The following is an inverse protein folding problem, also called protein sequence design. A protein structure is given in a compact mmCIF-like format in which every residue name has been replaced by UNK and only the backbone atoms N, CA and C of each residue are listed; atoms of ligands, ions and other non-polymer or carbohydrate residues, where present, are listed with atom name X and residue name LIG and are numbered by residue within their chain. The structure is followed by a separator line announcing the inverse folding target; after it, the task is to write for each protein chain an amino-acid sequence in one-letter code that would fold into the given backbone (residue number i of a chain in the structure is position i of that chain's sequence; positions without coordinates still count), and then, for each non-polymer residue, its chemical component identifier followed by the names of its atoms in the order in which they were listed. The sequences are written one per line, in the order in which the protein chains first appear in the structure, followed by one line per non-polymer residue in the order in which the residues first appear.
data_IF_746993787503
#
_entry.id   IF_746993787503
#
_cell.length_a   1.000
_cell.length_b   1.000
_cell.length_c   1.000
_cell.angle_alpha   90.00
_cell.angle_beta   90.00
_cell.angle_gamma   90.00
#
_symmetry.space_group_name_H-M   'P 1'
#
loop_
_entity.id
_entity.type
_entity.pdbx_description
1 polymer ?
#
# COMPACT_ATOMS: atom_id res chain seq x y z
N UNK A 1 20.44 -22.17 16.44
CA UNK A 1 20.77 -20.62 16.58
C UNK A 1 20.44 -19.62 15.15
N UNK A 2 21.15 -20.07 14.11
CA UNK A 2 20.69 -19.46 13.20
C UNK A 2 19.27 -19.37 12.83
N UNK A 3 18.44 -20.10 13.39
CA UNK A 3 16.82 -20.27 13.08
C UNK A 3 16.25 -18.88 13.67
N UNK A 4 16.69 -19.37 15.43
CA UNK A 4 16.60 -18.42 16.12
C UNK A 4 16.52 -16.85 16.20
N UNK A 5 17.79 -16.86 14.99
CA UNK A 5 18.56 -15.41 14.83
C UNK A 5 17.38 -15.06 13.27
N UNK A 6 16.90 -15.71 12.49
CA UNK A 6 15.96 -15.47 11.64
C UNK A 6 15.02 -15.07 11.95
N UNK A 7 14.58 -15.53 12.90
CA UNK A 7 12.79 -15.29 13.27
C UNK A 7 12.72 -13.92 14.12
N UNK A 8 14.21 -13.98 15.21
CA UNK A 8 14.51 -12.65 16.12
C UNK A 8 14.57 -11.20 14.49
N UNK A 9 14.92 -11.55 13.44
CA UNK A 9 14.92 -10.84 12.45
C UNK A 9 13.87 -10.50 10.99
N UNK A 10 12.57 -10.89 11.95
CA UNK A 10 11.23 -11.40 11.51
C UNK A 10 11.35 -11.80 10.51
N UNK A 11 12.06 -12.70 10.06
CA UNK A 11 12.42 -13.85 8.98
C UNK A 11 11.11 -15.26 9.01
N UNK A 12 10.35 -15.36 8.51
CA UNK A 12 9.36 -16.25 8.58
C UNK A 12 9.49 -17.70 8.01
N UNK A 13 9.97 -18.90 8.51
CA UNK A 13 9.89 -19.81 8.03
C UNK A 13 8.50 -20.83 6.83
N UNK A 14 8.59 -21.25 6.12
CA UNK A 14 7.45 -21.96 5.22
C UNK A 14 8.08 -22.91 5.14
N UNK A 15 6.92 -23.93 5.23
CA UNK A 15 6.50 -25.63 4.76
C UNK A 15 6.79 -25.99 3.64
N UNK A 16 8.10 -26.42 3.09
CA UNK A 16 7.81 -26.71 1.50
C UNK A 16 7.84 -28.26 1.57
N UNK A 17 7.12 -29.10 0.49
CA UNK A 17 7.27 -30.64 0.43
C UNK A 17 8.22 -30.89 -1.12
N UNK A 18 9.32 -31.68 -0.68
CA UNK A 18 9.89 -31.92 -1.38
C UNK A 18 10.11 -34.02 -1.93
N UNK A 19 10.14 -34.31 -2.51
CA UNK A 19 10.38 -35.26 -3.06
C UNK A 19 11.61 -35.95 -2.85
N UNK A 20 12.13 -36.94 -2.28
CA UNK A 20 13.22 -37.43 -2.26
C UNK A 20 13.26 -39.11 -2.39
N UNK A 21 13.82 -40.05 -3.50
CA UNK A 21 13.88 -41.49 -3.48
C UNK A 21 12.12 -41.60 -3.80
N UNK A 22 10.97 -40.98 -4.13
CA UNK A 22 10.04 -41.50 -4.19
C UNK A 22 9.27 -41.13 -2.94
N UNK A 23 9.82 -41.02 -1.71
CA UNK A 23 9.04 -40.44 -0.82
C UNK A 23 8.95 -38.86 -0.43
N UNK A 24 7.87 -38.26 0.22
CA UNK A 24 7.43 -37.23 0.27
C UNK A 24 8.18 -36.95 1.69
N UNK A 25 8.61 -35.37 1.93
CA UNK A 25 9.27 -34.97 2.76
C UNK A 25 8.77 -33.53 3.07
N UNK A 26 8.75 -33.08 4.27
CA UNK A 26 8.22 -31.80 4.82
C UNK A 26 9.38 -30.95 5.32
N UNK A 27 10.24 -29.99 4.42
CA UNK A 27 11.11 -29.46 4.89
C UNK A 27 10.92 -27.98 5.06
N UNK A 28 11.24 -27.44 6.51
CA UNK A 28 10.86 -26.01 6.80
C UNK A 28 12.33 -25.19 6.06
N UNK A 29 11.77 -24.31 5.59
CA UNK A 29 13.23 -23.10 5.03
C UNK A 29 12.75 -21.97 5.55
N UNK A 30 14.31 -21.09 5.51
CA UNK A 30 13.90 -19.60 5.64
C UNK A 30 14.69 -19.16 4.65
N UNK A 31 13.95 -18.27 3.95
CA UNK A 31 14.34 -17.70 2.74
C UNK A 31 13.84 -16.34 2.80
N UNK A 32 14.70 -15.18 3.59
CA UNK A 32 13.93 -13.93 3.64
C UNK A 32 15.36 -13.17 3.24
N UNK A 33 15.66 -11.89 3.71
CA UNK A 33 16.54 -11.10 3.33
C UNK A 33 16.33 -9.50 4.67
N UNK A 34 17.06 -8.86 5.51
CA UNK A 34 16.93 -8.10 6.17
C UNK A 34 17.95 -7.00 5.59
N UNK A 35 17.58 -5.62 5.31
CA UNK A 35 18.27 -4.71 4.61
C UNK A 35 17.91 -3.56 5.45
N UNK A 36 19.39 -2.75 5.90
CA UNK A 36 19.48 -1.79 6.64
C UNK A 36 20.40 -0.95 6.18
N UNK A 37 19.97 0.21 6.69
CA UNK A 37 20.73 1.35 6.92
C UNK A 37 20.75 1.91 7.71
N UNK A 38 21.60 2.57 9.07
CA UNK A 38 21.88 3.53 9.93
C UNK A 38 20.55 3.04 10.58
N UNK A 39 19.74 3.74 11.36
CA UNK A 39 18.52 2.94 11.98
C UNK A 39 17.35 2.12 11.43
N UNK A 40 17.31 2.39 9.71
CA UNK A 40 16.16 2.16 9.37
C UNK A 40 16.34 0.65 8.57
N UNK A 41 15.20 0.15 8.69
CA UNK A 41 15.37 -1.66 8.75
C UNK A 41 14.40 -1.54 7.48
N UNK A 42 14.05 -2.81 6.57
CA UNK A 42 13.39 -3.10 6.07
C UNK A 42 13.78 -4.63 5.83
N UNK A 43 12.41 -5.40 6.13
CA UNK A 43 12.73 -6.67 6.43
C UNK A 43 12.02 -7.86 5.25
N UNK A 44 12.47 -8.30 4.28
CA UNK A 44 11.16 -9.20 3.12
C UNK A 44 11.58 -10.49 3.71
N UNK A 45 9.91 -11.02 4.52
CA UNK A 45 10.14 -12.30 5.65
C UNK A 45 10.24 -13.72 4.89
N UNK A 46 9.75 -13.46 3.51
CA UNK A 46 10.24 -14.58 2.72
C UNK A 46 9.69 -14.29 0.80
N UNK A 47 10.79 -15.00 0.42
CA UNK A 47 11.04 -14.29 -1.07
C UNK A 47 10.21 -15.84 -1.97
N UNK A 48 8.83 -15.62 -1.92
CA UNK A 48 7.90 -16.78 -2.88
C UNK A 48 8.63 -17.21 -3.92
N UNK A 49 7.94 -18.44 -4.21
CA UNK A 49 8.10 -18.57 -6.17
C UNK A 49 7.48 -17.53 -6.87
N UNK A 50 8.30 -17.22 -7.98
CA UNK A 50 7.54 -16.06 -8.61
C UNK A 50 7.75 -14.55 -7.84
N UNK A 51 8.33 -14.58 -6.89
CA UNK A 51 8.47 -13.00 -6.46
C UNK A 51 9.73 -12.38 -7.55
N UNK A 52 9.48 -11.09 -7.89
CA UNK A 52 10.30 -10.80 -8.69
C UNK A 52 11.95 -10.04 -7.39
N UNK A 53 12.69 -11.11 -7.19
CA UNK A 53 13.94 -10.82 -6.13
C UNK A 53 14.47 -9.52 -6.19
N UNK A 54 15.13 -9.50 -7.84
CA UNK A 54 15.90 -8.11 -7.80
C UNK A 54 15.03 -6.77 -7.66
N UNK A 55 13.40 -6.98 -8.12
CA UNK A 55 12.49 -5.79 -7.74
C UNK A 55 12.73 -5.62 -5.79
N UNK A 56 12.31 -6.29 -5.49
CA UNK A 56 11.72 -6.62 -4.15
C UNK A 56 13.49 -5.75 -3.33
N UNK A 57 14.88 -6.61 -3.95
CA UNK A 57 15.85 -5.85 -3.40
C UNK A 57 16.20 -4.45 -3.50
N UNK A 58 16.38 -4.03 -4.71
CA UNK A 58 15.97 -2.85 -5.52
C UNK A 58 15.42 -2.10 -4.56
N UNK A 59 13.88 -1.89 -4.36
CA UNK A 59 13.61 -1.36 -3.68
C UNK A 59 13.39 -1.40 -2.05
N UNK A 60 14.36 -2.55 -1.54
CA UNK A 60 14.16 -2.10 0.06
C UNK A 60 15.68 -1.31 0.07
N UNK A 61 16.45 -1.43 -0.82
CA UNK A 61 17.79 -0.82 -0.46
C UNK A 61 17.01 0.54 -0.83
N UNK A 62 16.72 1.13 -1.68
CA UNK A 62 16.27 2.42 -1.78
C UNK A 62 15.67 3.11 -0.95
N UNK A 63 14.38 2.20 -0.09
CA UNK A 63 13.90 2.91 0.76
C UNK A 63 14.32 2.90 2.52
N UNK A 64 15.40 2.35 2.43
CA UNK A 64 16.42 2.30 3.60
C UNK A 64 17.39 3.73 3.36
N UNK A 65 18.39 3.92 2.07
CA UNK A 65 18.79 4.38 1.98
C UNK A 65 18.33 6.08 1.48
N UNK A 66 16.97 5.84 1.98
CA UNK A 66 16.88 7.50 1.66
C UNK A 66 16.01 7.93 3.24
N UNK A 67 16.61 9.30 3.65
CA UNK A 67 16.45 10.00 5.07
C UNK A 67 15.07 10.62 4.45
N UNK A 68 14.51 10.60 3.74
CA UNK A 68 13.23 11.44 3.07
C UNK A 68 12.61 10.62 2.49
N UNK A 69 10.89 9.86 2.97
CA UNK A 69 9.94 9.31 2.14
C UNK A 69 9.49 10.43 1.83
N UNK A 70 9.38 10.58 0.14
CA UNK A 70 8.06 11.70 -0.50
C UNK A 70 6.65 10.95 0.32
N UNK A 71 5.74 11.77 0.54
CA UNK A 71 4.39 11.83 1.02
C UNK A 71 3.67 11.84 0.06
N UNK A 72 2.59 10.43 0.20
CA UNK A 72 1.18 10.41 -0.74
C UNK A 72 0.18 10.48 0.02
N UNK A 73 -0.64 11.78 -0.50
CA UNK A 73 -2.06 12.11 0.20
C UNK A 73 -2.57 11.10 -0.60
N UNK A 74 -3.48 10.71 0.01
CA UNK A 74 -4.80 10.08 -0.52
C UNK A 74 -5.81 10.07 -0.17
N UNK A 75 -7.01 11.06 -1.32
CA UNK A 75 -8.31 11.77 -0.78
C UNK A 75 -9.14 10.62 -0.52
N UNK A 76 -9.93 10.95 0.34
CA UNK A 76 -11.31 10.11 0.89
C UNK A 76 -12.48 10.06 -0.07
N UNK A 77 -12.60 9.45 -0.52
CA UNK A 77 -13.42 9.35 -1.05
C UNK A 77 -14.90 7.85 -0.91
N UNK A 78 -16.17 7.60 -1.54
CA UNK A 78 -16.77 6.50 -1.20
C UNK A 78 -16.22 4.90 -1.90
N UNK A 79 -14.44 5.43 -2.75
CA UNK A 79 -13.93 4.09 -3.09
C UNK A 79 -13.37 3.82 -1.42
N UNK A 80 -13.31 4.47 -0.56
CA UNK A 80 -12.78 3.46 0.78
C UNK A 80 -11.59 2.84 1.22
N UNK A 81 -10.30 3.38 0.22
CA UNK A 81 -9.69 2.40 -0.04
C UNK A 81 -8.33 2.15 1.07
N UNK A 82 -8.65 2.92 2.47
CA UNK A 82 -8.39 2.71 3.35
C UNK A 82 -8.64 1.73 4.94
N UNK A 83 -10.18 0.88 3.86
CA UNK A 83 -10.77 0.28 4.34
C UNK A 83 -11.80 1.28 5.54
N UNK A 84 -12.16 0.24 6.37
CA UNK A 84 -13.38 0.72 7.04
C UNK A 84 -14.28 0.03 7.76
N UNK A 85 -15.43 0.55 8.30
CA UNK A 85 -16.58 -0.34 8.59
C UNK A 85 -17.54 -0.26 7.43
N UNK A 86 -17.28 -1.01 6.55
CA UNK A 86 -19.09 -1.61 5.43
C UNK A 86 -20.18 -2.10 6.12
N UNK A 87 -21.19 -1.59 6.73
CA UNK A 87 -22.76 -1.92 6.43
C UNK A 87 -23.02 -3.20 5.91
N UNK A 88 -22.85 -2.62 4.15
CA UNK A 88 -23.23 -3.75 3.12
C UNK A 88 -22.67 -4.92 3.64
N UNK A 89 -21.30 -4.74 3.32
CA UNK A 89 -19.92 -6.11 3.29
C UNK A 89 -19.92 -6.66 4.88
N UNK A 90 -20.97 -6.38 5.77
CA UNK A 90 -21.10 -6.97 7.04
C UNK A 90 -20.11 -6.71 8.30
N UNK A 91 -19.12 -5.91 7.71
CA UNK A 91 -17.66 -6.03 8.67
C UNK A 91 -16.90 -4.53 7.86
N UNK A 92 -15.48 -5.03 9.37
CA UNK A 92 -14.57 -4.07 8.94
C UNK A 92 -13.60 -4.71 7.44
N UNK A 93 -13.74 -3.82 6.83
CA UNK A 93 -13.22 -4.34 5.56
C UNK A 93 -11.17 -3.71 5.62
N UNK A 94 -10.12 -4.29 5.55
CA UNK A 94 -8.76 -4.47 5.18
C UNK A 94 -8.47 -2.70 4.38
N UNK A 95 -7.72 -2.84 4.45
CA UNK A 95 -6.80 -1.51 3.31
C UNK A 95 -6.84 -2.38 2.04
N UNK A 96 -6.95 -1.65 0.83
CA UNK A 96 -6.89 -2.62 -0.51
C UNK A 96 -5.50 -2.31 -0.77
N UNK A 97 -4.59 -3.62 -1.28
CA UNK A 97 -3.31 -3.87 -1.72
C UNK A 97 -2.78 -2.37 -1.36
N UNK A 98 -2.90 -1.64 -2.85
CA UNK A 98 -2.54 -0.79 -3.22
C UNK A 98 -1.54 0.28 -2.23
N UNK A 99 -2.39 0.34 -0.86
CA UNK A 99 -2.09 1.32 0.32
C UNK A 99 -1.30 0.34 1.00
N UNK A 100 -1.38 -0.98 1.01
CA UNK A 100 0.00 -1.43 1.69
C UNK A 100 1.52 -1.79 0.59
N UNK A 101 0.89 -1.58 -0.73
CA UNK A 101 2.08 -1.16 -1.27
C UNK A 101 3.22 -0.21 -1.59
N UNK A 102 2.12 0.54 -1.55
CA UNK A 102 2.77 2.33 -1.40
C UNK A 102 3.02 2.42 0.21
N UNK A 103 2.81 2.21 0.88
CA UNK A 103 3.22 2.39 2.41
C UNK A 103 4.85 1.66 2.22
N UNK A 104 5.00 0.89 1.46
CA UNK A 104 6.62 0.40 1.88
C UNK A 104 7.36 0.92 0.90
N UNK A 105 7.09 2.15 0.38
CA UNK A 105 8.19 3.23 -0.03
C UNK A 105 8.10 4.67 -0.35
N UNK A 106 6.90 4.87 0.52
CA UNK A 106 6.19 6.15 0.90
C UNK A 106 5.32 6.62 1.88
N UNK A 107 5.70 8.13 2.63
CA UNK A 107 4.43 7.99 3.39
C UNK A 107 3.40 8.69 3.20
N UNK A 108 2.00 7.53 3.41
CA UNK A 108 0.39 7.24 2.98
C UNK A 108 -0.09 8.33 4.00
N UNK A 109 -0.70 9.05 3.55
CA UNK A 109 -1.32 9.89 4.57
C UNK A 109 -2.96 10.01 3.80
N UNK A 110 -4.04 10.09 5.12
CA UNK A 110 -5.54 9.73 4.57
C UNK A 110 -5.54 11.38 4.58
N UNK A 111 -6.00 11.80 3.51
CA UNK A 111 -6.35 13.63 3.28
C UNK A 111 -8.10 14.01 3.16
N UNK A 112 -8.88 14.49 4.25
CA UNK A 112 -10.28 14.78 3.99
C UNK A 112 -10.66 15.75 3.27
N UNK A 113 -11.63 15.38 2.02
CA UNK A 113 -12.11 16.63 1.21
C UNK A 113 -13.12 17.39 1.89
N UNK A 114 -12.95 17.47 2.70
CA UNK A 114 -13.98 18.84 3.33
C UNK A 114 -13.54 19.68 3.59
N UNK A 115 -11.92 19.79 4.12
CA UNK A 115 -11.25 21.56 3.97
C UNK A 115 -10.22 21.81 2.88
N UNK A 116 -9.98 22.52 2.70
CA UNK A 116 -8.85 22.79 1.59
C UNK A 116 -7.78 22.24 1.65
N UNK A 117 -7.66 21.18 0.55
CA UNK A 117 -5.78 20.33 0.99
C UNK A 117 -4.95 21.21 0.52
N UNK A 118 -4.29 20.50 1.81
CA UNK A 118 -1.99 21.31 1.66
C UNK A 118 -1.84 20.83 0.43
N UNK A 119 -1.02 22.50 -0.03
CA UNK A 119 -0.14 22.36 -0.83
C UNK A 119 0.91 22.08 -0.27
N UNK A 120 1.85 21.82 0.52
CA UNK A 120 2.88 21.71 1.10
C UNK A 120 2.80 20.35 1.85
N UNK A 121 2.18 19.92 2.20
CA UNK A 121 1.88 18.41 3.05
C UNK A 121 2.39 16.99 2.01
N UNK A 122 1.61 16.82 0.66
CA UNK A 122 2.06 15.78 -0.11
C UNK A 122 2.65 16.36 -1.10
N UNK A 123 3.66 15.73 -1.48
CA UNK A 123 4.37 15.51 -2.68
C UNK A 123 3.65 14.92 -4.15
N UNK A 124 2.78 14.33 -4.01
CA UNK A 124 1.47 13.90 -5.04
C UNK A 124 0.23 13.71 -3.82
N UNK A 125 -0.54 14.41 -4.79
CA UNK A 125 -2.00 13.57 -4.10
C UNK A 125 -2.72 12.46 -4.92
N UNK A 126 -3.38 11.67 -4.75
CA UNK A 126 -4.00 10.48 -5.14
C UNK A 126 -5.43 10.66 -4.68
N UNK A 127 -6.95 10.72 -5.83
CA UNK A 127 -7.50 10.83 -5.75
C UNK A 127 -8.45 9.69 -6.53
N UNK A 128 -8.97 8.56 -5.57
CA UNK A 128 -9.72 7.59 -6.37
C UNK A 128 -10.96 7.49 -5.92
N UNK A 129 -11.73 7.87 -7.44
CA UNK A 129 -13.18 7.96 -7.16
C UNK A 129 -13.80 8.94 -7.26
N UNK A 130 -12.86 10.08 -7.92
CA UNK A 130 -13.45 11.47 -7.17
C UNK A 130 -15.23 12.11 -7.70
N UNK A 131 -15.64 10.99 -8.20
CA UNK A 131 -17.02 11.04 -8.94
C UNK A 131 -18.09 11.17 -8.01
N UNK A 132 -17.25 10.94 -6.90
CA UNK A 132 -18.19 10.06 -5.37
C UNK A 132 -18.46 11.95 -4.49
N UNK A 133 -17.39 12.69 -4.79
CA UNK A 133 -17.57 13.81 -3.57
C UNK A 133 -18.41 14.53 -4.27
N UNK A 134 -18.93 15.30 -3.20
CA UNK A 134 -20.08 16.31 -2.95
C UNK A 134 -19.54 17.53 -4.20
N UNK A 135 -20.42 18.47 -4.04
CA UNK A 135 -19.83 19.70 -5.05
C UNK A 135 -18.69 20.58 -4.38
N UNK A 136 -19.04 20.99 -2.62
CA UNK A 136 -17.59 21.53 -2.15
C UNK A 136 -16.53 20.70 -2.07
N UNK A 137 -16.28 19.11 -1.97
CA UNK A 137 -15.43 18.10 -1.95
C UNK A 137 -14.80 18.72 -3.43
N UNK A 138 -15.16 18.41 -4.44
CA UNK A 138 -14.94 18.61 -5.21
C UNK A 138 -14.22 19.86 -5.87
N UNK A 139 -15.18 20.80 -5.15
CA UNK A 139 -13.73 22.26 -5.59
C UNK A 139 -13.20 22.14 -5.12
N UNK A 140 -12.65 21.61 -3.67
CA UNK A 140 -11.44 21.55 -3.28
C UNK A 140 -9.92 20.96 -3.63
N UNK A 141 -10.68 19.59 -4.26
CA UNK A 141 -9.53 18.80 -5.31
C UNK A 141 -9.28 19.82 -6.59
N UNK A 142 -10.21 20.33 -7.26
CA UNK A 142 -9.70 21.31 -8.25
C UNK A 142 -9.17 22.48 -7.88
N UNK A 143 -9.35 22.70 -6.80
CA UNK A 143 -8.36 24.21 -6.43
C UNK A 143 -7.16 23.86 -6.12
N UNK A 144 -6.67 22.48 -5.97
CA UNK A 144 -5.68 21.87 -5.41
C UNK A 144 -5.10 21.94 -6.89
N UNK A 145 -5.85 21.12 -7.54
CA UNK A 145 -5.26 20.45 -8.96
C UNK A 145 -4.62 22.02 -9.30
N UNK A 146 -5.35 23.16 -9.75
CA UNK A 146 -5.45 24.55 -10.58
C UNK A 146 -4.21 25.10 -10.12
N UNK A 147 -3.96 24.63 -9.00
CA UNK A 147 -2.28 25.36 -8.28
C UNK A 147 -0.98 24.45 -8.56
N UNK A 148 -1.00 23.94 -9.93
CA UNK A 148 -0.11 23.33 -10.42
C UNK A 148 0.31 21.32 -9.42
N UNK A 149 -0.23 21.12 -8.47
CA UNK A 149 0.54 20.34 -7.66
C UNK A 149 0.02 18.71 -8.53
N UNK A 150 1.05 17.99 -8.47
CA UNK A 150 1.11 16.60 -8.67
C UNK A 150 -0.64 15.91 -8.33
N UNK A 151 -1.47 15.27 -9.27
CA UNK A 151 -2.20 14.68 -8.55
C UNK A 151 -2.64 13.52 -9.63
N UNK A 152 -2.94 12.55 -9.25
CA UNK A 152 -3.31 11.22 -10.06
C UNK A 152 -4.45 10.81 -9.59
N UNK A 153 -5.52 11.03 -11.11
CA UNK A 153 -7.16 11.32 -10.25
C UNK A 153 -7.44 9.63 -11.34
N UNK A 154 -7.96 8.76 -10.50
CA UNK A 154 -8.44 7.08 -11.29
C UNK A 154 -9.42 7.44 -10.47
N UNK A 155 -10.94 7.19 -12.16
CA UNK A 155 -12.03 7.65 -11.68
C UNK A 155 -12.61 6.06 -12.46
N UNK A 156 -14.13 6.13 -12.26
CA UNK A 156 -14.49 4.60 -12.96
C UNK A 156 -16.08 5.41 -13.40
N UNK A 157 -16.47 5.09 -14.97
CA UNK A 157 -17.94 6.07 -14.81
C UNK A 157 -18.75 5.24 -14.48
N UNK A 158 -18.85 4.13 -14.35
CA UNK A 158 -19.62 2.30 -13.87
C UNK A 158 -19.14 2.08 -13.02
N UNK A 159 -18.68 2.65 -11.19
CA UNK A 159 -18.08 2.20 -10.44
C UNK A 159 -19.29 0.55 -10.02
N UNK A 160 -18.05 -0.24 -9.80
CA UNK A 160 -18.87 -1.71 -9.08
C UNK A 160 -19.05 -1.06 -7.47
N UNK A 161 -18.63 -0.86 -7.03
CA UNK A 161 -18.34 -0.14 -5.54
C UNK A 161 -18.95 0.75 -5.42
N UNK A 162 -20.49 1.16 -4.53
CA UNK A 162 -20.84 2.17 -4.05
C UNK A 162 -22.11 2.20 -4.48
N UNK A 163 -23.29 1.72 -3.70
CA UNK A 163 -24.50 1.17 -4.14
C UNK A 163 -25.06 2.36 -4.71
N UNK A 164 -25.54 2.46 -6.20
CA UNK A 164 -26.78 3.07 -6.16
C UNK A 164 -26.66 4.35 -6.50
N UNK A 165 -25.86 5.47 -6.24
CA UNK A 165 -26.22 7.08 -6.98
C UNK A 165 -25.70 6.71 -8.25
N UNK A 166 -26.81 6.28 -9.22
CA UNK A 166 -27.01 6.55 -10.91
C UNK A 166 -26.93 7.98 -11.17
N UNK A 167 -26.22 8.15 -12.39
CA UNK A 167 -25.94 9.50 -12.83
C UNK A 167 -27.65 9.48 -13.23
N UNK A 168 -28.08 10.93 -12.08
CA UNK A 168 -29.37 11.82 -12.92
C UNK A 168 -28.67 13.17 -13.59
#
# INVERSE_FOLDING_TARGET
KEEEEARLLDITPEQVQTQRGGRAYVDTIFMGAVIKSGTDEVVIPFFNVGTPIEYELTRSIRTVSKDDRLTVGILNTDASIFGGFDMAAGGNQPPWLIVSELKKQYRVLQVSPDSPISDTEYDVLMAVLPSSLTQPQLKNLVDYVKKGKPTLVCDDPLPVFGGGRGLQ
#
